data_IF_074944948614
#
_entry.id   IF_074944948614
#
_cell.length_a   1.000
_cell.length_b   1.000
_cell.length_c   1.000
_cell.angle_alpha   90.00
_cell.angle_beta   90.00
_cell.angle_gamma   90.00
#
_symmetry.space_group_name_H-M   'P 1'
#
loop_
_entity.id
_entity.type
_entity.pdbx_description
1 polymer ?
#
# COMPACT_ATOMS: atom_id res chain seq x y z
N UNK A 1 -19.60 21.40 -25.33
CA UNK A 1 -19.06 20.31 -25.14
C UNK A 1 -17.70 20.93 -24.99
N UNK A 2 -16.83 22.05 -24.95
CA UNK A 2 -15.89 22.57 -24.59
C UNK A 2 -15.49 22.70 -23.00
N UNK A 3 -16.68 23.11 -22.97
CA UNK A 3 -16.54 23.00 -21.03
C UNK A 3 -16.56 21.66 -20.35
N UNK A 4 -17.32 20.87 -20.80
CA UNK A 4 -17.25 19.52 -20.46
C UNK A 4 -15.93 18.87 -20.96
N UNK A 5 -15.43 19.15 -21.72
CA UNK A 5 -14.17 18.90 -22.10
C UNK A 5 -12.62 19.18 -20.71
N UNK A 6 -13.34 20.78 -20.72
CA UNK A 6 -11.90 21.55 -19.69
C UNK A 6 -12.43 20.54 -18.29
N UNK A 7 -13.41 20.21 -17.93
CA UNK A 7 -14.06 20.20 -16.44
C UNK A 7 -13.47 18.29 -16.44
N UNK A 8 -13.77 17.78 -17.37
CA UNK A 8 -13.00 16.21 -17.28
C UNK A 8 -11.58 16.12 -17.21
N UNK A 9 -11.02 17.31 -18.12
CA UNK A 9 -9.05 17.40 -17.80
C UNK A 9 -9.06 17.67 -16.53
N UNK A 10 -9.98 18.85 -15.70
CA UNK A 10 -9.65 19.14 -14.43
C UNK A 10 -9.38 17.76 -13.63
N UNK A 11 -10.60 17.36 -13.80
CA UNK A 11 -11.14 15.57 -12.80
C UNK A 11 -9.52 15.02 -13.26
N UNK A 12 -9.50 14.76 -14.30
CA UNK A 12 -8.56 13.20 -14.86
C UNK A 12 -6.96 14.10 -14.03
N UNK A 13 -6.39 15.08 -14.06
CA UNK A 13 -5.78 15.88 -13.63
C UNK A 13 -5.53 16.25 -11.84
N UNK A 14 -7.09 16.30 -11.31
CA UNK A 14 -7.01 16.07 -9.74
C UNK A 14 -6.41 14.42 -9.64
N UNK A 15 -7.19 13.67 -10.30
CA UNK A 15 -7.10 12.64 -10.17
C UNK A 15 -5.44 11.89 -9.90
N UNK A 16 -4.78 11.93 -10.85
CA UNK A 16 -3.01 12.09 -10.45
C UNK A 16 -2.42 12.98 -10.21
N UNK A 17 -2.67 14.47 -10.01
CA UNK A 17 -1.60 15.58 -9.47
C UNK A 17 -2.35 15.80 -8.37
N UNK A 18 -3.61 15.46 -7.99
CA UNK A 18 -4.08 16.03 -6.66
C UNK A 18 -3.08 15.79 -5.55
N UNK A 19 -2.72 14.64 -5.34
CA UNK A 19 -1.96 14.14 -4.02
C UNK A 19 -0.99 14.22 -3.61
N UNK A 20 -0.06 14.69 -5.08
CA UNK A 20 0.99 15.67 -5.25
C UNK A 20 0.51 16.94 -4.83
N UNK A 21 -0.11 17.97 -5.26
CA UNK A 21 -0.31 19.01 -4.95
C UNK A 21 -0.81 19.18 -3.36
N UNK A 22 -1.53 18.22 -3.15
CA UNK A 22 -1.78 18.58 -1.77
C UNK A 22 -0.40 18.35 -0.64
N UNK A 23 -0.06 17.83 -1.20
CA UNK A 23 1.43 17.19 -0.16
C UNK A 23 2.31 18.62 -0.16
N UNK A 24 2.64 19.55 -1.43
CA UNK A 24 2.90 20.86 -1.69
C UNK A 24 2.41 21.33 -0.66
N UNK A 25 0.78 21.60 -0.53
CA UNK A 25 0.44 22.71 -0.12
C UNK A 25 0.65 22.38 1.12
N UNK A 26 0.61 20.77 1.80
CA UNK A 26 0.46 20.65 3.10
C UNK A 26 2.33 20.94 3.95
N UNK A 27 2.89 20.76 2.84
CA UNK A 27 4.39 20.93 3.01
C UNK A 27 5.06 22.67 3.21
N UNK A 28 4.29 23.47 3.40
CA UNK A 28 3.75 24.93 3.48
C UNK A 28 3.35 25.18 4.84
N UNK A 29 2.92 24.19 5.18
CA UNK A 29 2.65 24.04 7.04
C UNK A 29 3.72 24.01 7.76
N UNK A 30 3.70 24.63 8.99
CA UNK A 30 4.82 24.54 10.06
C UNK A 30 4.46 23.15 10.46
N UNK A 31 6.10 22.41 10.20
CA UNK A 31 5.92 21.12 10.84
C UNK A 31 5.84 21.10 12.28
N UNK A 32 4.90 19.76 12.32
CA UNK A 32 4.53 19.50 14.22
C UNK A 32 5.82 18.49 14.37
N UNK A 33 6.47 19.00 15.31
CA UNK A 33 7.55 18.32 16.21
C UNK A 33 7.11 17.06 16.76
N UNK A 34 7.59 15.84 16.51
CA UNK A 34 6.96 14.84 17.35
C UNK A 34 8.50 14.55 18.44
N UNK A 35 8.26 14.65 19.52
CA UNK A 35 9.12 14.25 20.32
C UNK A 35 9.78 12.30 20.57
N UNK A 36 10.69 12.06 20.38
CA UNK A 36 11.36 11.25 20.32
C UNK A 36 11.87 10.60 21.54
N UNK A 37 11.47 9.58 22.32
CA UNK A 37 11.70 9.44 23.55
C UNK A 37 13.05 7.97 22.87
N UNK A 38 13.89 7.83 23.80
CA UNK A 38 14.65 6.78 24.22
C UNK A 38 14.72 5.50 24.98
N UNK A 39 13.28 5.77 25.28
CA UNK A 39 12.58 4.59 26.40
C UNK A 39 11.99 3.71 25.92
N UNK A 40 12.85 2.93 24.82
CA UNK A 40 11.81 1.90 23.93
C UNK A 40 10.32 1.06 24.73
N UNK A 41 9.43 1.34 24.22
CA UNK A 41 8.21 0.80 24.96
C UNK A 41 8.45 -1.15 24.18
N UNK A 42 7.52 -1.89 25.06
CA UNK A 42 7.62 -3.24 24.48
C UNK A 42 6.98 -3.63 22.89
N UNK A 43 7.66 -4.29 21.79
CA UNK A 43 6.71 -4.98 20.87
C UNK A 43 6.57 -5.82 20.90
N UNK A 44 5.17 -6.51 19.83
CA UNK A 44 4.63 -7.62 19.67
C UNK A 44 5.34 -7.40 17.61
N UNK A 45 5.42 -8.10 17.48
CA UNK A 45 6.40 -8.09 15.44
C UNK A 45 5.02 -8.99 15.57
N UNK A 46 4.04 -8.74 14.29
CA UNK A 46 3.25 -10.15 13.69
C UNK A 46 3.87 -10.36 12.08
N UNK A 47 3.91 -11.96 12.14
CA UNK A 47 3.73 -11.95 10.95
C UNK A 47 3.17 -13.04 10.71
N UNK A 48 2.12 -12.96 9.90
CA UNK A 48 1.52 -13.80 9.00
C UNK A 48 2.23 -14.24 7.81
N UNK A 49 2.38 -16.31 7.79
CA UNK A 49 2.72 -17.05 7.17
C UNK A 49 2.31 -18.00 6.34
N UNK A 50 2.17 -17.93 4.91
CA UNK A 50 1.71 -19.11 4.09
C UNK A 50 2.83 -19.86 3.06
N UNK A 51 3.40 -21.22 3.25
CA UNK A 51 4.25 -21.55 2.81
C UNK A 51 5.46 -20.75 2.55
N UNK A 52 6.38 -19.83 3.59
CA UNK A 52 7.55 -19.32 3.60
C UNK A 52 8.61 -19.72 4.16
N UNK A 53 8.92 -21.48 3.91
CA UNK A 53 9.75 -22.28 4.28
C UNK A 53 11.16 -21.75 4.05
N UNK A 54 11.14 -21.11 3.00
CA UNK A 54 12.72 -19.83 2.07
C UNK A 54 12.91 -19.03 3.44
N UNK A 55 12.03 -18.17 3.81
CA UNK A 55 12.06 -17.01 3.22
C UNK A 55 12.06 -16.83 5.54
N UNK A 56 11.39 -17.83 6.31
CA UNK A 56 10.27 -17.98 7.76
C UNK A 56 11.89 -18.01 8.52
N UNK A 57 13.26 -18.46 8.58
CA UNK A 57 14.09 -18.38 9.17
C UNK A 57 14.85 -17.22 8.93
N UNK A 58 15.24 -16.78 8.04
CA UNK A 58 15.65 -15.55 7.97
C UNK A 58 14.95 -14.01 8.37
N UNK A 59 13.54 -14.78 8.52
CA UNK A 59 12.95 -13.33 9.04
C UNK A 59 12.63 -13.20 10.57
N UNK A 60 13.04 -14.47 11.48
CA UNK A 60 13.21 -14.83 12.57
C UNK A 60 14.65 -13.91 13.25
N UNK A 61 15.49 -14.49 12.00
CA UNK A 61 16.88 -14.35 12.76
C UNK A 61 17.24 -12.19 12.29
N UNK A 62 16.40 -12.12 11.29
CA UNK A 62 16.63 -10.59 10.89
C UNK A 62 15.92 -9.48 12.29
N UNK A 63 14.64 -10.30 12.32
CA UNK A 63 13.81 -9.57 13.25
C UNK A 63 14.96 -9.73 15.40
N UNK A 64 15.89 -10.94 15.68
CA UNK A 64 15.95 -10.88 16.85
C UNK A 64 17.34 -9.74 16.54
N UNK A 65 18.13 -9.94 15.19
CA UNK A 65 19.65 -9.08 14.85
C UNK A 65 19.36 -7.29 14.55
N UNK A 66 17.78 -7.01 15.28
CA UNK A 66 18.06 -5.71 15.28
C UNK A 66 18.53 -5.32 16.63
N UNK A 67 18.97 -3.57 16.56
CA UNK A 67 19.32 -2.92 17.68
C UNK A 67 17.97 -2.62 18.67
N UNK A 68 17.48 -3.15 18.71
CA UNK A 68 16.44 -3.21 19.53
C UNK A 68 16.43 -3.85 20.99
N UNK A 69 15.82 -3.50 22.36
CA UNK A 69 16.09 -4.58 23.44
C UNK A 69 15.49 -5.60 23.23
N UNK A 70 16.07 -6.70 22.96
CA UNK A 70 15.49 -7.75 22.97
C UNK A 70 14.75 -8.44 23.94
N UNK A 71 14.98 -8.38 25.25
CA UNK A 71 14.00 -8.96 25.68
C UNK A 71 12.26 -7.83 26.12
N UNK A 72 12.20 -6.87 25.36
CA UNK A 72 10.89 -6.47 24.61
C UNK A 72 10.81 -6.65 23.51
N UNK A 73 11.27 -7.52 22.93
CA UNK A 73 10.22 -7.83 21.55
C UNK A 73 9.85 -9.13 21.75
N UNK A 74 8.73 -9.49 21.42
CA UNK A 74 8.01 -10.43 21.08
C UNK A 74 7.84 -10.92 19.60
N UNK A 75 7.93 -12.04 19.28
CA UNK A 75 7.96 -12.14 17.50
C UNK A 75 6.84 -13.05 17.67
N UNK A 76 5.48 -12.80 16.69
CA UNK A 76 4.38 -13.97 16.76
C UNK A 76 4.73 -14.41 14.74
N UNK A 77 4.71 -15.43 15.18
CA UNK A 77 4.58 -16.07 13.63
C UNK A 77 2.98 -16.90 13.40
N UNK A 78 2.54 -16.79 12.63
CA UNK A 78 1.03 -17.11 12.33
C UNK A 78 1.05 -17.69 11.25
N UNK A 79 1.18 -19.04 10.86
CA UNK A 79 0.97 -19.96 9.74
C UNK A 79 -0.45 -19.81 9.55
N UNK A 80 -0.93 -19.57 8.39
CA UNK A 80 -2.35 -19.39 7.19
C UNK A 80 -2.34 -21.15 6.69
N UNK A 81 -2.18 -21.98 7.42
CA UNK A 81 -2.82 -23.38 6.85
C UNK A 81 -1.01 -23.67 6.14
N UNK A 82 -0.42 -23.56 6.24
CA UNK A 82 0.95 -24.00 5.68
C UNK A 82 1.11 -25.22 5.17
N UNK A 83 1.80 -25.84 4.12
CA UNK A 83 2.01 -27.22 3.82
C UNK A 83 2.85 -27.44 3.46
N UNK A 84 4.15 -26.33 3.20
CA UNK A 84 5.65 -26.96 3.78
C UNK A 84 6.36 -27.35 4.48
N UNK A 85 7.67 -26.65 4.93
CA UNK A 85 8.80 -26.72 6.38
C UNK A 85 8.15 -25.43 6.88
N UNK A 86 7.69 -24.38 6.25
CA UNK A 86 7.30 -23.32 7.15
C UNK A 86 7.19 -23.28 9.03
N UNK A 87 6.02 -24.22 9.19
CA UNK A 87 5.70 -24.84 10.67
C UNK A 87 6.96 -26.12 11.02
N UNK A 88 7.44 -26.55 10.87
CA UNK A 88 8.51 -27.93 11.47
C UNK A 88 9.91 -26.44 11.76
N UNK A 89 10.09 -25.54 10.34
CA UNK A 89 11.21 -24.71 10.84
C UNK A 89 10.83 -24.17 12.02
N UNK A 90 9.68 -23.40 12.17
CA UNK A 90 9.58 -22.66 13.38
C UNK A 90 9.50 -23.07 14.86
N UNK A 91 8.92 -24.35 14.63
CA UNK A 91 8.60 -24.76 15.81
C UNK A 91 9.98 -25.30 16.47
N UNK A 92 11.06 -25.60 15.36
CA UNK A 92 12.85 -25.69 15.87
C UNK A 92 13.03 -24.89 16.77
N UNK A 93 12.53 -23.76 16.40
CA UNK A 93 12.65 -22.64 17.37
C UNK A 93 12.88 -22.66 18.58
N UNK A 94 13.46 -22.87 19.77
CA UNK A 94 13.46 -22.50 21.10
C UNK A 94 13.60 -21.26 21.37
N UNK A 95 13.48 -20.21 21.47
CA UNK A 95 13.46 -18.84 21.74
C UNK A 95 11.71 -18.67 22.51
N UNK A 96 11.78 -18.41 23.83
CA UNK A 96 10.82 -18.18 24.55
C UNK A 96 9.95 -17.15 23.80
N UNK A 97 10.36 -15.85 23.72
CA UNK A 97 10.02 -14.93 23.05
C UNK A 97 9.30 -14.55 21.33
N UNK A 98 9.30 -16.45 20.85
CA UNK A 98 8.55 -16.78 19.84
C UNK A 98 7.34 -17.22 20.38
N UNK A 99 6.39 -16.76 19.56
CA UNK A 99 4.83 -17.22 19.97
C UNK A 99 4.10 -17.76 17.98
N UNK A 100 4.40 -18.87 18.02
CA UNK A 100 3.75 -19.97 16.95
C UNK A 100 2.28 -20.23 17.02
N UNK A 101 1.69 -19.74 15.92
CA UNK A 101 0.14 -20.54 15.72
C UNK A 101 0.22 -20.89 15.00
N UNK A 102 0.04 -21.96 14.94
CA UNK A 102 -0.12 -23.22 12.88
C UNK A 102 -2.11 -23.30 13.11
N UNK A 103 -2.31 -22.23 11.92
CA UNK A 103 -4.14 -22.13 11.84
C UNK A 103 -4.35 -22.81 10.66
N UNK A 104 -5.81 -23.01 10.65
CA UNK A 104 -6.10 -23.27 9.64
C UNK A 104 -6.24 -22.56 8.65
N UNK A 105 -6.48 -22.96 7.00
CA UNK A 105 -6.43 -21.80 6.02
C UNK A 105 -7.44 -21.23 6.03
N UNK A 106 -7.35 -19.56 6.19
CA UNK A 106 -8.59 -18.61 6.42
C UNK A 106 -8.09 -17.43 5.79
N UNK A 107 -7.38 -17.53 5.56
CA UNK A 107 -6.66 -16.17 4.59
C UNK A 107 -5.70 -15.33 5.57
N UNK A 108 -4.95 -14.17 5.54
CA UNK A 108 -4.31 -13.52 5.63
C UNK A 108 -4.82 -12.52 6.60
N UNK A 109 -6.32 -12.09 7.06
CA UNK A 109 -6.51 -11.29 7.79
C UNK A 109 -7.15 -11.57 8.93
N UNK A 110 -8.25 -13.08 8.61
CA UNK A 110 -8.17 -13.78 9.64
C UNK A 110 -6.84 -14.43 10.54
N UNK A 111 -5.75 -14.76 10.43
CA UNK A 111 -4.75 -15.18 10.36
C UNK A 111 -3.90 -13.79 11.56
N UNK A 112 -4.02 -12.33 10.72
CA UNK A 112 -3.78 -11.55 11.91
C UNK A 112 -4.63 -11.25 12.96
N UNK A 113 -5.65 -11.65 12.58
CA UNK A 113 -6.76 -11.26 13.94
C UNK A 113 -6.60 -12.30 15.15
N UNK A 114 -6.31 -13.46 14.56
CA UNK A 114 -6.08 -14.61 15.38
C UNK A 114 -4.62 -13.69 16.42
N UNK A 115 -3.85 -13.74 15.72
CA UNK A 115 -2.12 -13.11 16.26
C UNK A 115 -2.40 -12.18 17.29
N UNK A 116 -3.14 -11.08 17.09
CA UNK A 116 -3.18 -9.98 17.43
C UNK A 116 -3.98 -10.27 19.21
N UNK A 117 -4.62 -11.60 19.20
CA UNK A 117 -4.87 -11.86 20.54
C UNK A 117 -3.76 -12.46 21.47
N UNK A 118 -2.76 -12.62 20.70
CA UNK A 118 -1.39 -13.42 21.55
C UNK A 118 -0.88 -12.47 22.21
N UNK A 119 -0.70 -11.13 21.72
CA UNK A 119 0.46 -9.74 21.40
C UNK A 119 -0.04 -9.75 23.34
N UNK A 120 1.36 -9.77 23.39
CA UNK A 120 1.80 -8.91 24.77
C UNK A 120 2.25 -7.59 25.33
N UNK A 121 3.00 -6.98 23.97
CA UNK A 121 2.99 -5.43 24.30
C UNK A 121 1.85 -4.40 23.58
N UNK A 122 1.82 -3.38 24.41
CA UNK A 122 0.78 -2.25 23.61
C UNK A 122 1.39 -1.79 21.97
N UNK A 123 2.27 -1.78 21.52
CA UNK A 123 2.56 -1.54 20.09
C UNK A 123 2.87 -2.64 19.40
N UNK A 124 1.78 -2.88 17.90
CA UNK A 124 2.18 -4.15 17.38
C UNK A 124 2.67 -3.19 16.23
N UNK A 125 3.50 -4.54 15.84
CA UNK A 125 4.16 -4.22 14.18
C UNK A 125 3.94 -5.53 13.69
N UNK A 126 3.79 -4.55 12.68
CA UNK A 126 3.41 -5.71 11.28
C UNK A 126 4.14 -5.86 9.99
N UNK A 127 4.65 -6.84 9.85
CA UNK A 127 5.64 -6.94 8.67
C UNK A 127 5.53 -8.13 8.12
N UNK A 128 5.63 -8.51 6.53
CA UNK A 128 5.74 -9.65 6.15
C UNK A 128 6.83 -10.64 5.78
N UNK A 129 6.68 -11.74 5.67
CA UNK A 129 7.70 -13.07 5.87
C UNK A 129 8.77 -12.63 5.51
N UNK A 130 8.57 -12.23 3.85
CA UNK A 130 9.68 -11.70 2.75
C UNK A 130 10.06 -10.58 3.03
N UNK A 131 10.02 -9.58 3.96
CA UNK A 131 11.18 -8.60 4.22
C UNK A 131 11.65 -8.72 5.47
N UNK A 132 12.87 -7.38 4.93
CA UNK A 132 13.49 -8.23 5.82
C UNK A 132 13.62 -6.60 6.28
N UNK A 133 14.19 -6.06 7.47
CA UNK A 133 14.24 -4.90 8.46
C UNK A 133 15.30 -4.12 8.80
N UNK A 134 15.70 -3.20 8.55
CA UNK A 134 17.32 -2.61 9.15
C UNK A 134 17.16 -2.98 10.51
N UNK A 135 18.41 -2.53 10.85
CA UNK A 135 18.55 -2.88 12.12
C UNK A 135 17.94 -2.24 13.02
N UNK A 136 18.16 -0.30 12.67
CA UNK A 136 17.61 0.38 13.71
C UNK A 136 16.09 0.86 13.18
N UNK A 137 15.94 -0.28 12.41
CA UNK A 137 13.80 0.16 11.61
C UNK A 137 12.65 0.05 12.80
N UNK A 138 13.08 -0.91 14.00
CA UNK A 138 12.30 -0.79 15.23
C UNK A 138 12.31 0.29 16.13
N UNK A 139 13.85 0.68 16.67
CA UNK A 139 13.60 1.88 17.14
C UNK A 139 13.24 3.06 16.61
N UNK A 140 13.43 3.27 15.53
CA UNK A 140 12.68 4.09 14.29
C UNK A 140 11.13 4.48 15.00
N UNK A 141 10.43 2.99 14.51
CA UNK A 141 9.19 2.92 14.45
C UNK A 141 8.32 3.23 16.00
N UNK A 142 9.12 2.56 17.00
CA UNK A 142 8.81 2.46 18.09
C UNK A 142 9.49 4.82 19.01
N UNK A 143 9.99 4.75 18.65
CA UNK A 143 10.09 6.38 19.24
C UNK A 143 9.18 7.00 19.14
N UNK A 144 8.32 7.30 18.02
CA UNK A 144 6.84 8.27 17.80
C UNK A 144 5.82 7.83 18.80
N UNK A 145 5.66 6.60 18.78
CA UNK A 145 4.71 6.26 20.85
C UNK A 145 5.09 7.16 21.73
N UNK A 146 5.76 7.53 22.04
CA UNK A 146 5.72 8.42 23.09
C UNK A 146 5.01 9.87 23.16
N UNK A 147 4.26 9.83 21.77
CA UNK A 147 3.25 11.41 21.63
C UNK A 147 2.02 10.71 21.70
N UNK A 148 1.41 10.69 22.38
CA UNK A 148 0.03 10.48 23.20
C UNK A 148 -0.79 10.51 21.67
N UNK A 149 -0.89 11.53 20.72
CA UNK A 149 -1.77 11.74 19.70
C UNK A 149 -1.02 10.46 18.61
N UNK A 150 -0.11 9.72 18.70
CA UNK A 150 0.53 8.96 17.49
C UNK A 150 -0.07 7.77 17.39
N UNK A 151 -0.93 7.21 16.64
CA UNK A 151 -1.87 6.35 16.71
C UNK A 151 -0.83 5.00 15.51
N UNK A 152 -0.65 5.39 14.66
CA UNK A 152 0.16 4.80 13.49
C UNK A 152 1.69 4.99 12.90
N UNK A 153 2.58 4.33 13.18
CA UNK A 153 3.73 4.30 12.46
C UNK A 153 4.14 3.38 10.97
N UNK A 154 4.00 3.87 9.86
CA UNK A 154 4.46 3.33 8.65
C UNK A 154 6.16 3.48 8.49
N UNK A 155 6.65 2.52 7.92
CA UNK A 155 7.81 2.13 7.83
C UNK A 155 8.30 2.78 6.32
N UNK A 156 9.21 2.87 5.75
CA UNK A 156 10.19 2.97 4.62
C UNK A 156 10.55 1.99 3.51
N UNK A 157 9.73 1.22 3.16
CA UNK A 157 9.90 0.00 2.18
C UNK A 157 10.73 0.40 1.13
N UNK A 158 11.69 0.06 0.66
CA UNK A 158 12.91 0.13 -0.49
C UNK A 158 12.80 -1.46 -1.39
N UNK A 159 13.27 -1.35 -2.53
CA UNK A 159 13.01 -2.85 -3.32
C UNK A 159 14.68 -3.01 -3.03
N UNK A 160 14.86 -4.02 -2.99
CA UNK A 160 16.20 -4.81 -3.53
C UNK A 160 16.78 -5.22 -5.09
N UNK A 161 17.38 -4.39 -5.49
CA UNK A 161 17.91 -4.43 -7.52
C UNK A 161 17.23 -3.74 -8.17
N UNK A 162 17.09 -3.53 -9.07
CA UNK A 162 16.76 -2.94 -10.18
C UNK A 162 15.59 -3.07 -10.42
N UNK A 163 13.91 -2.34 -10.07
CA UNK A 163 12.88 -2.50 -9.76
C UNK A 163 13.02 -2.01 -11.55
N UNK A 164 11.73 -2.26 -11.90
CA UNK A 164 11.36 -1.07 -13.18
C UNK A 164 11.13 -0.12 -13.07
N UNK A 165 11.88 0.88 -14.25
CA UNK A 165 11.94 2.15 -13.85
C UNK A 165 10.79 2.79 -13.79
N UNK A 166 9.58 2.73 -13.84
CA UNK A 166 8.17 3.25 -13.87
C UNK A 166 7.55 2.69 -12.46
N UNK A 167 8.04 1.58 -12.00
CA UNK A 167 7.83 1.59 -10.22
C UNK A 167 8.56 1.89 -9.50
N UNK A 168 9.80 2.12 -9.55
CA UNK A 168 10.69 2.87 -8.85
C UNK A 168 10.16 4.17 -8.45
N UNK A 169 9.92 5.40 -10.08
CA UNK A 169 9.63 6.42 -10.16
C UNK A 169 8.08 6.77 -9.37
N UNK A 170 7.04 6.00 -9.34
CA UNK A 170 6.21 5.80 -8.88
C UNK A 170 6.39 6.21 -6.92
N UNK A 171 6.91 4.61 -6.70
CA UNK A 171 7.82 4.71 -5.06
C UNK A 171 8.49 6.37 -4.74
N UNK A 172 9.04 6.41 -5.30
CA UNK A 172 9.91 7.99 -4.63
C UNK A 172 8.52 9.01 -4.52
N UNK A 173 7.87 9.04 -5.83
CA UNK A 173 6.43 10.31 -5.71
C UNK A 173 5.71 9.97 -4.27
N UNK A 174 5.26 8.69 -3.96
CA UNK A 174 4.83 8.52 -3.08
C UNK A 174 5.14 8.25 -1.63
N UNK A 175 6.66 7.94 -1.50
CA UNK A 175 7.54 8.43 -0.63
C UNK A 175 7.80 10.06 -0.15
N UNK A 176 8.02 10.46 -1.26
CA UNK A 176 8.30 12.02 -1.22
C UNK A 176 7.15 12.86 -0.74
N UNK A 177 6.19 12.23 -1.08
CA UNK A 177 4.00 12.79 -0.73
C UNK A 177 3.83 12.44 1.03
N UNK A 178 4.38 11.02 1.37
CA UNK A 178 4.18 10.51 2.61
C UNK A 178 4.92 11.04 3.70
N UNK A 179 6.14 12.00 3.23
CA UNK A 179 6.87 12.63 4.21
C UNK A 179 6.74 14.02 4.05
N UNK A 180 6.28 14.70 3.62
CA UNK A 180 5.35 16.35 3.41
C UNK A 180 4.21 15.50 4.59
N UNK A 181 3.19 15.13 4.19
CA UNK A 181 1.83 14.65 4.50
C UNK A 181 2.50 14.25 6.16
N UNK A 182 3.12 13.54 6.48
CA UNK A 182 3.43 12.98 7.51
C UNK A 182 4.03 14.16 8.36
N UNK A 183 4.66 15.01 8.47
CA UNK A 183 5.54 16.48 8.94
C UNK A 183 4.24 17.74 8.91
N UNK A 184 2.87 17.83 8.58
CA UNK A 184 2.01 18.45 8.78
C UNK A 184 0.72 17.85 9.31
N UNK A 185 0.55 16.60 9.59
CA UNK A 185 -0.50 15.98 9.68
C UNK A 185 -0.41 14.08 9.76
N UNK A 186 -0.92 13.96 9.09
CA UNK A 186 -1.31 12.43 8.81
C UNK A 186 -1.24 11.79 7.00
N UNK A 187 -0.59 10.57 7.18
CA UNK A 187 -0.35 10.32 5.73
C UNK A 187 -1.80 9.38 5.99
N UNK A 188 -2.16 8.78 4.39
CA UNK A 188 -3.62 8.56 3.85
C UNK A 188 -3.81 6.51 4.36
N UNK A 189 -2.35 6.03 4.51
CA UNK A 189 -2.00 4.75 4.88
C UNK A 189 -0.94 4.29 5.19
N UNK A 190 -0.43 3.31 5.96
CA UNK A 190 0.74 2.77 5.78
C UNK A 190 0.80 1.38 4.35
N UNK A 191 2.22 1.01 4.44
CA UNK A 191 2.30 -0.04 3.66
C UNK A 191 2.56 -1.35 4.23
N UNK A 192 2.04 -2.54 3.53
CA UNK A 192 1.90 -3.63 4.02
C UNK A 192 3.37 -4.31 4.60
N UNK A 193 4.57 -3.95 4.07
CA UNK A 193 5.85 -4.07 4.37
C UNK A 193 6.14 -3.97 5.45
N UNK A 194 5.78 -2.79 6.49
CA UNK A 194 6.98 -2.47 7.83
C UNK A 194 5.38 -1.06 8.32
N UNK A 195 4.81 -1.44 9.25
CA UNK A 195 4.00 -0.33 9.94
C UNK A 195 3.93 -0.90 11.57
N UNK A 196 3.92 0.22 12.24
CA UNK A 196 3.16 -0.59 13.58
C UNK A 196 2.12 0.07 14.42
N UNK A 197 0.99 0.06 15.00
CA UNK A 197 -0.11 0.60 15.76
C UNK A 197 0.16 0.19 17.19
N UNK A 198 -0.89 1.23 17.77
CA UNK A 198 -1.30 1.07 19.27
C UNK A 198 -2.17 -0.18 19.10
N UNK A 199 -2.30 -1.22 20.11
CA UNK A 199 -3.03 -2.67 20.55
C UNK A 199 -3.62 -1.66 20.98
N UNK A 200 -4.50 -0.73 21.65
CA UNK A 200 -5.85 -0.44 22.00
C UNK A 200 -6.75 0.15 20.63
N UNK A 201 -5.95 0.67 19.75
CA UNK A 201 -6.69 0.67 18.89
C UNK A 201 -7.55 -0.01 17.51
N UNK A 202 -6.63 -0.97 17.93
CA UNK A 202 -6.62 -2.16 16.75
C UNK A 202 -8.13 -3.02 16.82
N UNK A 203 -8.80 -3.19 15.92
CA UNK A 203 -9.89 -3.93 15.66
C UNK A 203 -10.07 -4.74 14.71
N UNK A 204 -10.77 -6.03 14.59
CA UNK A 204 -10.75 -7.15 14.15
C UNK A 204 -10.89 -6.61 12.40
N UNK A 205 -9.84 -7.01 11.05
CA UNK A 205 -9.87 -6.87 10.20
C UNK A 205 -11.29 -7.51 9.26
N UNK A 206 -11.62 -7.15 8.31
CA UNK A 206 -12.86 -7.63 7.71
C UNK A 206 -12.08 -8.48 6.60
N UNK A 207 -12.66 -9.52 5.65
CA UNK A 207 -12.59 -10.25 4.82
C UNK A 207 -12.50 -9.51 3.68
N UNK A 208 -11.54 -9.64 2.24
CA UNK A 208 -11.55 -8.95 1.19
C UNK A 208 -10.78 -7.65 1.38
N UNK A 209 -10.60 -7.07 2.32
CA UNK A 209 -9.87 -5.92 2.62
C UNK A 209 -8.06 -5.68 2.47
N UNK A 210 -7.45 -5.09 2.40
CA UNK A 210 -6.08 -5.14 2.55
C UNK A 210 -5.72 -4.10 3.82
N UNK A 211 -5.03 -5.58 4.52
CA UNK A 211 -5.04 -5.16 6.39
C UNK A 211 -3.60 -4.01 6.25
N UNK A 212 -3.29 -3.56 5.48
CA UNK A 212 -2.42 -2.20 6.24
C UNK A 212 -3.16 -1.05 6.14
N UNK A 213 -3.65 -0.73 4.99
CA UNK A 213 -4.85 0.29 4.93
C UNK A 213 -5.82 0.29 5.99
N UNK A 214 -6.47 -1.30 6.19
CA UNK A 214 -7.86 -1.20 7.06
C UNK A 214 -6.89 -0.63 8.50
N UNK A 215 -5.85 -1.49 8.71
CA UNK A 215 -5.37 -1.21 10.49
C UNK A 215 -4.91 0.19 10.91
N UNK A 216 -4.12 0.74 9.61
CA UNK A 216 -3.58 2.05 9.84
C UNK A 216 -4.52 2.91 10.08
N UNK A 217 -5.98 3.21 9.18
CA UNK A 217 -6.98 3.94 9.16
C UNK A 217 -7.37 3.80 10.40
N UNK A 218 -7.60 2.76 11.32
CA UNK A 218 -8.06 2.72 12.50
C UNK A 218 -7.63 4.30 13.72
N UNK A 219 -6.35 4.24 12.90
CA UNK A 219 -5.45 5.59 13.86
C UNK A 219 -6.30 6.94 13.56
N UNK A 220 -6.42 6.74 12.37
CA UNK A 220 -7.41 8.30 11.61
C UNK A 220 -8.80 8.54 12.63
N UNK A 221 -9.52 6.98 12.53
CA UNK A 221 -10.83 6.89 12.78
C UNK A 221 -11.23 7.03 13.93
N UNK A 222 -10.17 7.22 15.10
CA UNK A 222 -10.16 7.46 16.33
C UNK A 222 -9.45 8.52 16.68
N UNK A 223 -9.05 9.81 15.61
CA UNK A 223 -8.51 11.25 15.46
C UNK A 223 -7.03 10.92 16.30
N UNK A 224 -6.29 9.70 15.64
CA UNK A 224 -4.86 9.97 15.88
C UNK A 224 -4.15 9.85 14.75
N UNK A 225 -2.57 10.37 14.96
CA UNK A 225 -2.30 10.44 13.34
C UNK A 225 -1.80 9.39 13.01
N UNK A 226 -1.20 9.51 11.36
CA UNK A 226 -0.61 8.46 11.02
C UNK A 226 0.58 9.00 10.68
N UNK A 227 1.92 8.19 10.77
CA UNK A 227 2.82 8.94 10.36
C UNK A 227 3.85 8.44 9.56
N UNK A 228 4.62 8.91 9.12
CA UNK A 228 5.71 7.97 7.85
C UNK A 228 6.79 8.34 8.26
N UNK A 229 7.97 7.68 8.85
CA UNK A 229 8.94 7.26 9.24
C UNK A 229 10.21 6.94 8.01
N UNK A 230 11.17 8.04 7.38
CA UNK A 230 11.48 7.54 6.23
C UNK A 230 12.99 6.71 6.50
N UNK A 231 13.32 6.60 8.12
CA UNK A 231 14.36 5.81 8.70
C UNK A 231 13.93 4.55 9.03
N UNK A 232 12.62 4.00 8.93
CA UNK A 232 12.63 3.17 9.31
C UNK A 232 12.53 2.09 8.19
N UNK A 233 13.59 1.61 7.82
CA UNK A 233 13.86 1.29 6.79
C UNK A 233 13.38 -0.27 6.41
N UNK A 234 12.71 -0.70 5.99
CA UNK A 234 12.50 -2.50 5.12
C UNK A 234 12.76 -2.63 3.77
N UNK A 235 13.58 -4.09 3.54
CA UNK A 235 13.80 -4.42 2.48
C UNK A 235 12.87 -5.65 1.82
N UNK A 236 12.40 -5.24 0.32
CA UNK A 236 12.08 -6.55 -0.08
C UNK A 236 12.47 -6.74 -1.56
N UNK A 237 12.05 -8.03 -2.24
CA UNK A 237 12.64 -7.98 -3.98
C UNK A 237 11.22 -7.83 -4.63
N UNK A 238 12.00 -6.85 -5.62
CA UNK A 238 10.48 -6.97 -6.91
C UNK A 238 10.18 -7.51 -7.62
N UNK A 239 9.09 -7.84 -7.28
CA UNK A 239 7.94 -8.70 -8.18
C UNK A 239 8.50 -9.08 -9.86
N UNK A 240 9.25 -9.98 -9.99
CA UNK A 240 9.90 -10.33 -11.58
C UNK A 240 8.55 -10.87 -12.37
N UNK A 241 7.63 -10.95 -12.04
CA UNK A 241 6.23 -11.98 -12.63
C UNK A 241 5.27 -10.94 -13.84
N UNK A 242 5.58 -10.68 -14.79
CA UNK A 242 4.72 -9.83 -15.88
C UNK A 242 2.84 -10.87 -16.00
N UNK A 243 3.07 -12.06 -15.99
CA UNK A 243 1.83 -12.44 -16.10
C UNK A 243 0.76 -11.96 -15.03
N UNK A 244 0.89 -12.16 -14.29
CA UNK A 244 0.00 -11.95 -12.92
C UNK A 244 -0.01 -10.48 -12.62
N UNK A 245 0.68 -9.65 -12.67
CA UNK A 245 0.45 -8.00 -12.77
C UNK A 245 -1.13 -7.30 -12.74
N UNK A 246 -1.36 -7.56 -13.86
CA UNK A 246 -2.79 -7.39 -13.96
C UNK A 246 -4.03 -7.55 -13.22
N UNK A 247 -3.83 -9.03 -12.45
CA UNK A 247 -4.58 -9.63 -11.13
C UNK A 247 -4.44 -9.32 -10.39
N UNK A 248 -3.13 -8.82 -9.53
CA UNK A 248 -2.45 -8.52 -8.50
C UNK A 248 -2.84 -6.80 -8.68
N UNK A 249 -3.15 -6.00 -9.68
CA UNK A 249 -3.77 -4.81 -9.31
C UNK A 249 -5.15 -4.93 -9.37
N UNK A 250 -5.89 -5.56 -10.09
CA UNK A 250 -7.33 -5.73 -9.62
C UNK A 250 -7.29 -5.97 -8.44
N UNK A 251 -7.01 -7.05 -7.92
CA UNK A 251 -7.13 -7.57 -6.33
C UNK A 251 -6.78 -6.41 -5.20
N UNK A 252 -5.62 -5.84 -5.24
CA UNK A 252 -5.31 -4.58 -4.67
C UNK A 252 -6.34 -3.25 -4.90
N UNK A 253 -6.86 -3.34 -6.02
CA UNK A 253 -7.90 -2.00 -6.14
C UNK A 253 -9.35 -2.40 -5.60
N UNK A 254 -9.53 -3.68 -5.59
CA UNK A 254 -11.00 -4.37 -4.96
C UNK A 254 -10.71 -4.13 -3.81
N UNK A 255 -10.17 -4.53 -3.06
CA UNK A 255 -9.44 -5.20 -1.49
C UNK A 255 -9.35 -3.56 -1.20
N UNK A 256 -8.80 -2.66 -1.49
CA UNK A 256 -8.63 -1.21 -1.46
C UNK A 256 -9.89 -0.15 -0.97
N UNK A 257 -10.67 -0.36 -2.54
CA UNK A 257 -12.26 0.34 -2.12
C UNK A 257 -13.18 -0.38 -1.08
N UNK A 258 -12.87 -1.87 -1.34
CA UNK A 258 -13.59 -2.43 -0.07
C UNK A 258 -13.12 -2.03 1.29
N UNK A 259 -11.87 -1.95 1.62
CA UNK A 259 -11.41 -1.21 2.87
C UNK A 259 -11.85 0.69 3.25
N UNK A 260 -12.23 1.01 1.27
CA UNK A 260 -12.40 2.43 2.01
C UNK A 260 -14.26 2.57 1.78
N UNK A 261 -14.63 1.74 1.66
CA UNK A 261 -16.22 1.02 2.52
C UNK A 261 -16.60 1.18 3.80
N UNK A 262 -15.43 -0.09 4.28
CA UNK A 262 -15.41 -0.42 5.80
C UNK A 262 -15.34 1.01 6.81
N UNK A 263 -14.05 1.97 5.72
CA UNK A 263 -13.28 2.78 6.64
C UNK A 263 -14.38 4.13 6.17
N UNK A 264 -15.34 3.96 5.60
CA UNK A 264 -16.04 5.22 4.90
C UNK A 264 -16.44 6.68 6.09
N UNK A 265 -16.46 6.11 7.56
CA UNK A 265 -16.51 7.53 8.05
C UNK A 265 -15.28 8.38 8.03
N UNK A 266 -14.30 8.22 7.75
CA UNK A 266 -12.71 8.94 7.71
C UNK A 266 -13.28 9.59 6.42
N UNK A 267 -13.98 9.50 5.41
CA UNK A 267 -13.99 9.84 4.34
C UNK A 267 -14.63 11.19 4.31
N UNK A 268 -15.81 11.60 5.97
CA UNK A 268 -16.28 12.76 5.65
C UNK A 268 -15.43 13.93 6.00
N UNK A 269 -15.56 15.26 4.99
CA UNK A 269 -14.84 15.85 5.17
C UNK A 269 -14.83 17.25 6.33
N UNK A 270 -15.82 17.30 6.55
CA UNK A 270 -16.12 17.61 8.03
C UNK A 270 -15.85 17.44 9.45
N UNK A 271 -15.67 15.96 9.15
CA UNK A 271 -15.25 15.24 10.58
C UNK A 271 -14.36 15.20 10.42
N UNK A 272 -12.95 15.13 9.20
CA UNK A 272 -11.50 14.92 9.05
C UNK A 272 -10.83 15.82 8.79
N UNK A 273 -11.98 16.42 7.71
CA UNK A 273 -11.20 17.60 7.47
C UNK A 273 -10.29 17.25 5.81
N UNK A 274 -8.65 17.93 6.05
CA UNK A 274 -7.91 17.55 4.86
C UNK A 274 -7.72 16.17 4.78
N UNK A 275 -7.35 15.20 6.21
CA UNK A 275 -7.50 13.78 5.79
C UNK A 275 -8.40 13.09 4.98
N UNK A 276 -9.72 13.29 5.14
CA UNK A 276 -10.75 12.74 4.16
C UNK A 276 -10.56 13.48 2.81
N UNK A 277 -10.12 14.31 2.49
CA UNK A 277 -9.94 15.00 0.69
C UNK A 277 -8.59 13.95 0.22
N UNK A 278 -7.52 14.00 1.12
CA UNK A 278 -6.49 12.79 1.07
C UNK A 278 -6.52 11.64 0.61
N UNK A 279 -7.41 10.96 1.50
CA UNK A 279 -8.03 9.68 1.42
C UNK A 279 -8.93 9.47 -0.25
N UNK A 280 -9.89 10.14 -0.07
CA UNK A 280 -10.85 10.08 -1.36
C UNK A 280 -9.36 10.40 -2.63
N UNK A 281 -8.49 11.59 -2.70
CA UNK A 281 -7.62 11.37 -3.67
C UNK A 281 -7.21 10.54 -4.06
N UNK A 282 -6.38 10.17 -3.09
CA UNK A 282 -5.60 8.71 -3.15
C UNK A 282 -6.26 7.30 -3.27
N UNK A 283 -7.08 7.47 -2.69
CA UNK A 283 -7.58 6.18 -2.60
C UNK A 283 -8.57 5.48 -3.73
N UNK A 284 -9.35 6.50 -3.74
CA UNK A 284 -10.73 6.12 -4.55
C UNK A 284 -10.82 7.45 -6.01
N UNK A 285 -10.23 8.28 -6.12
CA UNK A 285 -10.58 9.07 -7.07
C UNK A 285 -9.14 8.64 -8.26
N UNK A 286 -8.48 8.25 -8.14
CA UNK A 286 -7.21 7.46 -8.96
C UNK A 286 -7.21 6.64 -8.95
N UNK A 287 -8.30 5.52 -8.38
CA UNK A 287 -8.46 4.13 -8.80
C UNK A 287 -9.77 4.49 -9.88
N UNK A 288 -10.61 5.47 -9.70
CA UNK A 288 -11.82 5.36 -10.80
C UNK A 288 -11.74 6.30 -12.01
N UNK A 289 -10.59 6.97 -11.95
CA UNK A 289 -9.78 8.20 -12.96
C UNK A 289 -9.42 7.57 -14.26
N UNK A 290 -10.39 6.32 -14.72
CA UNK A 290 -10.12 5.78 -16.16
C UNK A 290 -11.85 6.17 -16.50
N UNK A 291 -12.80 6.50 -15.83
CA UNK A 291 -14.05 6.68 -15.99
C UNK A 291 -13.84 8.12 -16.72
N UNK A 292 -13.37 9.19 -16.17
CA UNK A 292 -13.40 10.97 -16.66
C UNK A 292 -12.42 10.36 -17.84
N UNK A 293 -11.29 9.72 -18.10
CA UNK A 293 -10.34 9.72 -19.05
C UNK A 293 -11.22 9.12 -20.18
N UNK A 294 -12.27 8.16 -20.22
CA UNK A 294 -12.81 7.41 -21.45
C UNK A 294 -13.85 8.63 -21.75
N UNK A 295 -14.47 8.79 -20.69
CA UNK A 295 -15.74 10.03 -21.50
C UNK A 295 -15.12 11.49 -21.98
N UNK A 296 -14.00 11.83 -21.97
CA UNK A 296 -12.67 12.56 -22.29
C UNK A 296 -12.41 12.24 -23.81
N UNK A 297 -12.06 11.06 -23.84
CA UNK A 297 -12.14 10.56 -25.31
C UNK A 297 -12.93 10.90 -26.64
N UNK A 298 -14.11 10.47 -25.79
CA UNK A 298 -15.30 10.60 -26.71
C UNK A 298 -15.55 12.05 -27.06
N UNK A 299 -15.53 12.43 -25.61
CA UNK A 299 -16.26 13.90 -26.57
C UNK A 299 -15.29 14.83 -26.88
N UNK A 300 -13.78 14.85 -26.52
CA UNK A 300 -12.74 14.94 -27.29
C UNK A 300 -12.50 14.58 -28.81
N UNK A 301 -13.07 13.55 -29.06
CA UNK A 301 -13.74 12.92 -30.68
C UNK A 301 -14.44 13.72 -31.42
N UNK A 302 -15.66 14.27 -30.45
CA UNK A 302 -16.83 14.94 -31.09
C UNK A 302 -16.57 16.08 -31.00
N UNK A 303 -15.25 16.73 -30.64
CA UNK A 303 -15.02 17.95 -30.41
C UNK A 303 -13.88 18.61 -31.67
N UNK A 304 -12.78 17.14 -32.22
CA UNK A 304 -12.12 17.39 -32.89
C UNK A 304 -11.94 18.34 -34.13
N UNK A 305 -13.15 18.32 -34.38
CA UNK A 305 -12.98 18.91 -35.79
C UNK A 305 -13.12 20.66 -35.39
N UNK A 306 -13.34 21.07 -34.76
CA UNK A 306 -13.83 22.53 -34.28
C UNK A 306 -12.61 23.13 -34.27
N UNK A 307 -11.63 22.49 -33.64
CA UNK A 307 -10.28 23.30 -33.86
C UNK A 307 -8.79 22.62 -33.71
N UNK A 308 -8.10 22.97 -34.37
CA UNK A 308 -6.46 22.33 -34.60
C UNK A 308 -6.07 22.08 -33.33
N UNK A 309 -6.41 22.70 -32.29
CA UNK A 309 -6.05 22.37 -30.45
C UNK A 309 -6.47 20.88 -30.21
N UNK A 310 -7.75 21.15 -30.31
CA UNK A 310 -8.41 19.92 -29.91
C UNK A 310 -8.05 18.30 -30.64
N UNK A 311 -8.26 18.96 -32.38
CA UNK A 311 -7.72 17.54 -33.27
C UNK A 311 -6.47 17.54 -33.01
N UNK A 312 -5.14 18.16 -32.08
CA UNK A 312 -3.44 17.59 -31.74
C UNK A 312 -3.98 16.67 -30.87
N UNK A 313 -4.93 17.42 -29.38
CA UNK A 313 -5.00 16.74 -28.07
C UNK A 313 -5.89 15.68 -28.28
N UNK A 314 -6.48 14.98 -29.73
CA UNK A 314 -7.03 14.25 -29.87
C UNK A 314 -6.32 12.93 -30.31
N UNK A 315 -5.59 13.17 -31.18
CA UNK A 315 -4.10 12.33 -31.97
C UNK A 315 -3.24 12.36 -31.05
N UNK A 316 -2.84 13.13 -29.92
CA UNK A 316 -2.46 13.19 -29.15
C UNK A 316 -2.60 11.55 -28.06
N UNK A 317 -3.80 11.68 -27.68
CA UNK A 317 -4.34 10.72 -26.61
C UNK A 317 -4.59 9.10 -27.36
N UNK A 318 -5.15 9.02 -28.77
CA UNK A 318 -5.04 7.97 -29.77
C UNK A 318 -3.80 7.50 -30.00
N UNK A 319 -2.70 8.22 -30.06
CA UNK A 319 -1.32 7.73 -30.25
C UNK A 319 -0.84 7.22 -29.00
N UNK A 320 -1.15 7.69 -27.58
CA UNK A 320 -0.75 7.19 -26.46
C UNK A 320 -1.42 6.04 -26.47
N UNK A 321 -2.44 5.68 -26.43
CA UNK A 321 -3.49 4.62 -26.41
C UNK A 321 -3.04 3.17 -27.56
N UNK A 322 -2.54 3.89 -28.53
CA UNK A 322 -2.08 2.93 -29.69
C UNK A 322 -0.42 1.95 -29.12
N UNK A 323 0.05 3.08 -28.23
CA UNK A 323 1.15 2.90 -28.01
C UNK A 323 1.15 1.57 -26.40
N UNK A 324 0.33 2.04 -25.94
CA UNK A 324 0.03 0.95 -25.25
C UNK A 324 -0.11 -0.21 -25.09
N UNK A 325 -1.02 -0.28 -26.40
CA UNK A 325 -1.56 -1.34 -26.89
C UNK A 325 -0.75 -2.30 -27.77
N UNK A 326 0.37 -1.11 -28.22
CA UNK A 326 1.77 -1.96 -29.00
C UNK A 326 2.53 -2.63 -27.88
N UNK A 327 2.39 -1.60 -26.72
CA UNK A 327 3.19 -2.35 -25.35
C UNK A 327 2.74 -3.62 -24.54
N UNK A 328 1.74 -3.89 -25.15
CA UNK A 328 0.70 -5.06 -24.48
C UNK A 328 0.73 -6.21 -25.30
N UNK A 329 0.96 -5.50 -26.79
CA UNK A 329 1.18 -6.89 -27.75
C UNK A 329 2.87 -7.62 -27.68
N UNK A 330 3.79 -6.46 -27.53
CA UNK A 330 4.67 -6.76 -27.20
C UNK A 330 5.53 -7.16 -25.88
N UNK A 331 4.61 -7.26 -25.04
CA UNK A 331 4.85 -7.33 -23.60
C UNK A 331 6.16 -8.51 -22.98
N UNK A 332 6.02 -9.45 -24.13
CA UNK A 332 6.51 -10.17 -23.97
C UNK A 332 8.60 -10.65 -25.13
N UNK A 333 8.28 -9.31 -25.28
CA UNK A 333 9.60 -9.11 -26.46
C UNK A 333 10.25 -7.78 -26.14
N UNK A 334 11.63 -7.99 -26.41
CA UNK A 334 12.71 -7.01 -25.62
C UNK A 334 12.20 -5.80 -26.36
N UNK A 335 11.75 -5.57 -27.38
CA UNK A 335 11.14 -4.52 -27.89
C UNK A 335 9.75 -3.50 -27.07
N UNK A 336 8.83 -4.82 -26.35
CA UNK A 336 8.32 -4.35 -25.41
C UNK A 336 8.72 -3.73 -24.17
N UNK A 337 10.33 -4.15 -23.82
CA UNK A 337 10.85 -3.36 -22.53
C UNK A 337 10.74 -1.77 -22.71
N UNK A 338 10.79 -1.20 -23.54
CA UNK A 338 11.50 -0.20 -24.61
C UNK A 338 10.37 1.14 -23.94
N UNK A 339 11.05 2.08 -23.22
CA UNK A 339 10.03 2.85 -22.22
C UNK A 339 9.07 3.83 -23.07
N UNK A 340 9.02 3.65 -24.19
CA UNK A 340 8.33 4.64 -24.99
C UNK A 340 7.01 3.67 -25.08
N UNK A 341 6.94 2.28 -24.95
CA UNK A 341 5.74 1.32 -25.46
C UNK A 341 5.56 0.96 -24.27
N UNK A 342 6.58 0.53 -22.83
CA UNK A 342 5.83 0.18 -21.38
C UNK A 342 5.45 0.71 -20.82
N UNK A 343 5.42 2.24 -20.72
CA UNK A 343 4.99 3.18 -19.84
C UNK A 343 3.88 3.81 -19.75
N UNK A 344 3.48 3.86 -21.24
CA UNK A 344 1.76 4.12 -22.06
C UNK A 344 0.87 2.45 -20.91
N UNK A 345 1.73 1.29 -21.91
CA UNK A 345 1.28 -0.02 -21.31
C UNK A 345 0.77 -0.33 -19.92
N UNK A 346 2.10 0.22 -18.85
CA UNK A 346 1.97 0.35 -17.69
C UNK A 346 0.66 1.29 -17.34
N UNK A 347 0.24 2.39 -17.49
CA UNK A 347 -0.42 3.58 -17.10
C UNK A 347 -1.64 2.82 -17.53
N UNK A 348 -2.23 2.16 -18.75
CA UNK A 348 -3.32 2.01 -19.33
C UNK A 348 -3.72 0.58 -18.44
N UNK A 349 -3.25 -0.31 -18.41
CA UNK A 349 -2.99 -1.32 -17.25
C UNK A 349 -3.60 -1.45 -15.98
N UNK A 350 -2.95 -0.03 -15.43
CA UNK A 350 -3.52 0.76 -14.31
C UNK A 350 -5.17 1.14 -14.11
N UNK A 351 -5.23 1.74 -14.64
CA UNK A 351 -6.35 2.46 -15.47
C UNK A 351 -7.74 1.07 -15.43
N UNK A 352 -7.35 0.09 -16.57
CA UNK A 352 -8.21 -1.01 -16.64
C UNK A 352 -8.60 -2.22 -15.13
N UNK A 353 -7.20 -1.92 -14.33
CA UNK A 353 -7.85 -2.65 -13.14
C UNK A 353 -8.22 -1.67 -12.42
N UNK A 354 -8.90 -0.38 -12.45
CA UNK A 354 -9.89 0.29 -11.55
C UNK A 354 -11.15 0.24 -12.08
N UNK A 355 -11.27 0.03 -13.41
CA UNK A 355 -12.52 -0.38 -14.19
C UNK A 355 -12.73 -2.20 -13.81
N UNK A 356 -11.78 -2.96 -13.88
CA UNK A 356 -12.07 -4.66 -13.42
C UNK A 356 -12.58 -4.59 -11.75
N UNK A 357 -12.15 -3.85 -11.28
CA UNK A 357 -12.34 -3.74 -9.80
C UNK A 357 -13.91 -3.19 -9.59
N UNK A 358 -13.90 -2.60 -9.86
CA UNK A 358 -15.58 -1.40 -9.68
C UNK A 358 -16.54 -2.61 -10.34
N UNK A 359 -16.29 -3.25 -11.50
CA UNK A 359 -17.34 -4.70 -12.26
C UNK A 359 -17.44 -5.59 -10.94
N UNK A 360 -16.14 -6.39 -10.43
CA UNK A 360 -16.04 -7.07 -9.21
C UNK A 360 -16.75 -6.13 -7.98
N UNK A 361 -16.54 -5.06 -7.80
CA UNK A 361 -17.15 -4.80 -6.46
C UNK A 361 -18.86 -4.64 -6.98
N UNK A 362 -19.38 -4.77 -7.99
CA UNK A 362 -20.79 -4.06 -8.35
C UNK A 362 -21.64 -5.58 -8.23
N UNK A 363 -20.58 -6.64 -9.06
CA UNK A 363 -21.09 -7.83 -8.99
C UNK A 363 -20.98 -8.83 -7.55
N UNK A 364 -20.10 -7.98 -6.97
CA UNK A 364 -20.20 -8.72 -5.46
C UNK A 364 -19.11 -10.21 -5.61
N UNK A 365 -18.39 -10.45 -6.65
CA UNK A 365 -17.35 -11.50 -6.77
C UNK A 365 -16.51 -11.82 -5.98
N UNK A 366 -16.11 -12.52 -4.94
CA UNK A 366 -15.26 -13.45 -4.40
C UNK A 366 -13.75 -13.53 -5.08
N UNK A 367 -12.71 -12.76 -4.91
CA UNK A 367 -11.58 -12.64 -5.03
C UNK A 367 -10.89 -14.07 -4.85
N UNK A 368 -10.26 -14.60 -5.36
CA UNK A 368 -9.42 -15.82 -4.47
C UNK A 368 -8.66 -15.91 -3.26
N UNK A 369 -8.25 -16.20 -2.14
CA UNK A 369 -7.74 -16.75 -1.23
C UNK A 369 -6.07 -15.78 -1.53
N UNK A 370 -5.66 -15.20 -0.28
CA UNK A 370 -4.17 -14.38 -1.03
C UNK A 370 -2.83 -16.03 -1.07
N UNK A 371 -2.72 -15.69 -1.89
CA UNK A 371 -1.63 -16.64 -2.21
C UNK A 371 0.03 -15.93 -2.58
N UNK A 372 0.90 -15.91 -1.58
CA UNK A 372 1.91 -15.47 -1.82
C UNK A 372 2.48 -15.57 -3.65
N UNK A 373 3.08 -13.77 -4.12
CA UNK A 373 3.80 -14.42 -5.51
C UNK A 373 4.77 -15.20 -5.29
N UNK A 374 5.27 -16.03 -5.60
CA UNK A 374 6.91 -16.89 -5.48
C UNK A 374 7.18 -16.88 -7.05
N UNK A 375 8.70 -16.60 -7.39
CA UNK A 375 9.80 -16.93 -8.57
C UNK A 375 9.79 -18.55 -7.67
N UNK A 376 9.23 -19.19 -8.87
CA UNK A 376 9.88 -20.03 -8.83
C UNK A 376 10.87 -20.38 -9.74
#
# INVERSE_FOLDING_TARGET
MNILYWSLFTVVVYCYAGLPLIAVINGLAKPRKVKRTDFPPGLTIIVAAYNEEQQIQHKIDNTFASNYPSEKIQLIIASDGSTDQTSSIVNYNTDPRIVFLNLPRKGKNATLNSAVKHAAHEILVFTDADVSIDANALSQLASHFSEADVGCVAGNFQYIGAGNDGESTHWNIDRWAKKRLSRSGSITSATGALYAIRKSLFRNIPDGVTDDFYISTLASRQKKRILFDENAISFGNGVNSTGDEFTRKVRIAVAGLKGVWHQRKVCNPMEFGMFAVQLFTHKVARRLGAIPIIIQFFVLSAIANTSPVYMALFVLQLVFHLLALTGFLLRNRKAGQCKIFALPYFIDMVLWSGLVALYHLILSTRMDLWVPDRNT
#
